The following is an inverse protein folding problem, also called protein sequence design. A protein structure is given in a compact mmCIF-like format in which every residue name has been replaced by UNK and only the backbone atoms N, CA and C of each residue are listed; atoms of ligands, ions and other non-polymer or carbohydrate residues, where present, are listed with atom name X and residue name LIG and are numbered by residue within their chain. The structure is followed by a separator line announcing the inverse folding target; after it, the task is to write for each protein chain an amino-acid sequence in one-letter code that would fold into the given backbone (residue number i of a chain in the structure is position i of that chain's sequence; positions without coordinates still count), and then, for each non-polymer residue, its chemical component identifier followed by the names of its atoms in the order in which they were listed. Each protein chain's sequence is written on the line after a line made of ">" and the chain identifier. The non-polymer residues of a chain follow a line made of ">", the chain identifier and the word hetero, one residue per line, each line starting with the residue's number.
data_IF_655365624233
#
_entry.id   IF_655365624233
#
_cell.length_a   1.000
_cell.length_b   1.000
_cell.length_c   1.000
_cell.angle_alpha   90.00
_cell.angle_beta   90.00
_cell.angle_gamma   90.00
#
_symmetry.space_group_name_H-M   'P 1'
#
loop_
_entity.id
_entity.type
_entity.pdbx_description
1 polymer ?
#
# COMPACT_ATOMS: atom_id res chain seq x y z
N UNK A 1 -88.94 -29.37 30.03
CA UNK A 1 -88.39 -30.74 29.25
C UNK A 1 -86.99 -30.47 29.17
N UNK A 2 -86.17 -30.68 30.27
CA UNK A 2 -85.00 -31.91 30.32
C UNK A 2 -83.68 -30.98 29.79
N UNK A 3 -83.15 -30.63 30.47
CA UNK A 3 -82.01 -30.51 30.88
C UNK A 3 -80.79 -31.54 31.51
N UNK A 4 -79.82 -31.60 30.42
CA UNK A 4 -78.48 -32.20 31.22
C UNK A 4 -77.48 -31.47 30.67
N UNK A 5 -76.74 -31.13 32.30
CA UNK A 5 -75.63 -30.38 32.29
C UNK A 5 -74.27 -31.14 32.25
N UNK A 6 -73.39 -31.13 31.50
CA UNK A 6 -72.03 -32.27 31.40
C UNK A 6 -70.83 -31.24 32.20
N UNK A 7 -70.83 -31.45 33.11
CA UNK A 7 -69.53 -30.86 34.12
C UNK A 7 -68.11 -31.53 32.87
N UNK A 8 -67.61 -30.81 32.74
CA UNK A 8 -65.98 -30.80 32.31
C UNK A 8 -64.98 -30.38 33.36
N UNK A 9 -64.35 -31.65 34.10
CA UNK A 9 -63.41 -31.45 34.22
C UNK A 9 -62.54 -30.36 34.06
N UNK A 10 -61.69 -29.23 34.47
CA UNK A 10 -60.83 -29.06 33.64
C UNK A 10 -59.45 -29.74 34.61
N UNK A 11 -58.58 -30.12 33.79
CA UNK A 11 -57.47 -31.04 34.21
C UNK A 11 -56.46 -29.90 34.00
N UNK A 12 -55.77 -29.70 35.33
CA UNK A 12 -54.08 -28.43 35.17
C UNK A 12 -52.92 -29.24 35.09
N UNK A 13 -52.45 -28.92 33.89
CA UNK A 13 -51.56 -29.75 33.14
C UNK A 13 -50.55 -29.31 34.15
N UNK A 14 -49.64 -30.81 35.40
CA UNK A 14 -48.64 -30.67 36.27
C UNK A 14 -47.85 -29.86 35.96
N UNK A 15 -47.56 -28.73 36.50
CA UNK A 15 -46.03 -27.92 36.41
C UNK A 15 -44.98 -29.42 36.60
N UNK A 16 -43.93 -29.52 35.65
CA UNK A 16 -43.03 -30.27 35.67
C UNK A 16 -41.72 -29.50 36.37
N UNK A 17 -41.24 -29.94 37.34
CA UNK A 17 -40.21 -29.20 38.11
C UNK A 17 -38.96 -29.24 37.35
N UNK A 18 -38.75 -27.95 36.57
CA UNK A 18 -37.55 -28.09 35.58
C UNK A 18 -36.45 -28.15 36.93
N UNK A 19 -35.64 -29.47 37.40
CA UNK A 19 -34.50 -28.68 38.21
C UNK A 19 -33.64 -28.07 37.56
N UNK A 20 -33.65 -26.76 38.27
CA UNK A 20 -32.59 -25.91 38.02
C UNK A 20 -30.64 -26.85 37.59
N UNK A 21 -30.36 -26.29 36.37
CA UNK A 21 -29.31 -27.38 35.83
C UNK A 21 -28.35 -26.41 36.84
N UNK A 22 -27.67 -27.24 37.46
CA UNK A 22 -26.70 -27.07 38.34
C UNK A 22 -25.20 -26.59 37.50
N UNK A 23 -25.30 -25.20 37.42
CA UNK A 23 -23.69 -24.51 36.17
C UNK A 23 -22.79 -24.62 37.35
N UNK A 24 -21.72 -25.73 36.39
CA UNK A 24 -20.30 -25.92 37.13
C UNK A 24 -19.94 -24.49 37.29
N UNK A 25 -19.30 -24.75 38.62
CA UNK A 25 -18.93 -23.80 38.76
C UNK A 25 -17.77 -22.83 38.21
N UNK A 26 -17.40 -21.76 37.30
CA UNK A 26 -16.48 -21.32 36.73
C UNK A 26 -15.77 -21.53 37.67
N UNK A 27 -13.87 -21.82 36.54
CA UNK A 27 -12.61 -21.62 37.44
C UNK A 27 -12.39 -19.96 37.77
N UNK A 28 -12.26 -20.41 39.05
CA UNK A 28 -12.00 -18.73 39.61
C UNK A 28 -10.77 -19.02 39.74
N UNK A 29 -10.25 -18.20 38.15
CA UNK A 29 -8.35 -17.36 38.26
C UNK A 29 -8.11 -16.47 39.45
N UNK A 30 -7.18 -16.59 39.99
CA UNK A 30 -6.78 -15.61 41.49
C UNK A 30 -6.34 -14.36 40.29
N UNK A 31 -6.17 -13.31 41.25
CA UNK A 31 -6.26 -11.75 39.92
C UNK A 31 -5.04 -11.95 39.32
N UNK A 32 -3.90 -12.27 40.14
CA UNK A 32 -2.56 -12.83 39.89
C UNK A 32 -2.34 -13.57 38.46
N UNK A 33 -2.95 -14.19 38.54
CA UNK A 33 -3.20 -15.34 37.51
C UNK A 33 -3.62 -14.57 35.85
N UNK A 34 -4.87 -13.59 36.47
CA UNK A 34 -5.50 -13.10 35.68
C UNK A 34 -4.80 -11.91 35.06
N UNK A 35 -3.99 -11.32 36.01
CA UNK A 35 -2.91 -9.98 35.59
C UNK A 35 -2.01 -10.67 34.33
N UNK A 36 -1.57 -11.61 34.83
CA UNK A 36 -0.31 -12.43 34.33
C UNK A 36 -0.67 -12.54 32.39
N UNK A 37 -2.27 -13.56 32.70
CA UNK A 37 -2.75 -14.16 31.25
C UNK A 37 -2.77 -12.34 30.18
N UNK A 38 -3.06 -11.54 30.85
CA UNK A 38 -3.89 -10.25 30.47
C UNK A 38 -2.10 -10.06 29.72
N UNK A 39 -1.26 -10.02 31.03
CA UNK A 39 0.30 -9.03 30.19
C UNK A 39 0.51 -10.09 29.04
N UNK A 40 0.42 -11.59 29.12
CA UNK A 40 1.19 -12.54 28.05
C UNK A 40 0.04 -11.96 27.32
N UNK A 41 -0.94 -12.31 27.06
CA UNK A 41 -1.65 -11.93 25.61
C UNK A 41 -1.48 -10.63 25.16
N UNK A 42 -1.09 -9.10 25.49
CA UNK A 42 -1.04 -8.31 25.17
C UNK A 42 0.64 -8.23 24.29
N UNK A 43 1.65 -8.64 25.40
CA UNK A 43 2.68 -9.21 24.86
C UNK A 43 3.24 -10.16 23.59
N UNK A 44 2.27 -11.38 23.40
CA UNK A 44 2.84 -11.97 22.53
C UNK A 44 2.97 -11.63 21.35
N UNK A 45 1.79 -10.90 20.80
CA UNK A 45 1.29 -10.24 19.90
C UNK A 45 2.46 -9.44 19.56
N UNK A 46 3.16 -8.39 19.84
CA UNK A 46 3.84 -7.38 19.99
C UNK A 46 4.73 -7.72 20.08
N UNK A 47 5.37 -8.95 20.71
CA UNK A 47 6.81 -9.63 20.06
C UNK A 47 6.93 -10.34 18.82
N UNK A 48 5.73 -10.79 18.40
CA UNK A 48 5.28 -11.87 17.30
C UNK A 48 5.84 -10.54 16.11
N UNK A 49 4.82 -9.69 16.19
CA UNK A 49 5.11 -8.75 15.62
C UNK A 49 6.71 -7.90 15.53
N UNK A 50 7.37 -7.19 16.10
CA UNK A 50 8.58 -7.40 16.49
C UNK A 50 9.70 -8.21 15.88
N UNK A 51 9.49 -9.28 16.09
CA UNK A 51 10.24 -10.27 15.27
C UNK A 51 9.83 -10.60 13.90
N UNK A 52 8.23 -10.65 13.30
CA UNK A 52 8.04 -10.64 11.91
C UNK A 52 8.84 -9.34 11.15
N UNK A 53 8.45 -8.44 12.07
CA UNK A 53 9.36 -6.96 11.07
C UNK A 53 10.85 -6.95 11.28
N UNK A 54 11.02 -7.49 12.13
CA UNK A 54 12.79 -7.68 11.66
C UNK A 54 13.73 -8.83 10.79
N UNK A 55 12.44 -9.81 10.48
CA UNK A 55 12.73 -10.52 9.61
C UNK A 55 12.27 -10.69 7.86
N UNK A 56 11.04 -9.92 7.75
CA UNK A 56 10.56 -9.59 6.80
C UNK A 56 9.82 -7.81 6.58
N UNK A 57 10.42 -7.01 7.38
CA UNK A 57 10.40 -5.94 7.01
C UNK A 57 11.21 -4.80 6.78
N UNK A 58 12.69 -5.42 6.52
CA UNK A 58 13.75 -5.21 5.96
C UNK A 58 13.22 -5.23 4.03
N UNK A 59 12.30 -4.73 3.29
CA UNK A 59 12.52 -4.97 2.06
C UNK A 59 13.60 -3.96 1.93
N UNK A 60 14.83 -4.05 1.98
CA UNK A 60 15.81 -3.26 1.12
C UNK A 60 15.69 -3.32 -0.28
N UNK A 61 14.56 -2.23 -0.61
CA UNK A 61 14.68 -1.88 -2.06
C UNK A 61 16.25 -2.10 -3.26
N UNK A 62 16.46 -2.45 -3.92
CA UNK A 62 17.59 -2.48 -4.79
C UNK A 62 17.61 -1.24 -5.45
N UNK A 63 19.04 -1.27 -5.52
CA UNK A 63 19.19 -0.42 -6.38
C UNK A 63 19.13 -0.05 -7.61
N UNK A 64 18.29 0.37 -7.93
CA UNK A 64 17.98 0.81 -9.64
C UNK A 64 19.01 0.93 -10.56
N UNK A 65 20.05 0.51 -11.22
CA UNK A 65 20.48 1.08 -11.90
C UNK A 65 20.62 1.78 -13.12
N UNK A 66 19.81 3.22 -12.80
CA UNK A 66 19.56 4.37 -13.97
C UNK A 66 20.46 5.53 -13.63
N UNK A 67 21.10 6.45 -14.70
CA UNK A 67 20.85 7.74 -14.32
C UNK A 67 20.17 8.39 -15.12
N UNK A 68 19.93 9.85 -13.49
CA UNK A 68 18.94 10.54 -13.70
C UNK A 68 19.41 11.47 -13.71
N UNK A 69 18.70 12.60 -14.45
CA UNK A 69 19.17 14.44 -14.43
C UNK A 69 17.66 15.25 -14.89
N UNK A 70 18.01 16.56 -14.62
CA UNK A 70 17.13 17.32 -14.71
C UNK A 70 17.86 18.85 -15.81
N UNK A 71 17.68 18.69 -17.29
CA UNK A 71 17.34 19.98 -17.76
C UNK A 71 16.57 20.33 -19.06
N UNK A 72 17.48 21.07 -20.14
CA UNK A 72 16.59 22.15 -21.23
C UNK A 72 17.03 21.45 -22.43
N UNK A 73 16.10 20.70 -22.86
CA UNK A 73 16.33 19.63 -24.41
C UNK A 73 15.38 20.36 -25.12
N UNK A 74 15.53 20.74 -26.61
CA UNK A 74 14.75 20.67 -27.54
C UNK A 74 13.80 19.26 -27.85
N UNK A 75 12.40 19.60 -27.84
CA UNK A 75 11.71 18.83 -28.08
C UNK A 75 10.82 19.57 -29.32
N UNK A 76 10.49 17.92 -30.01
CA UNK A 76 9.35 18.32 -31.29
C UNK A 76 8.29 19.20 -31.01
N UNK A 77 7.93 20.49 -31.46
CA UNK A 77 5.84 20.33 -31.42
C UNK A 77 5.26 19.54 -31.63
N UNK A 78 4.62 19.39 -31.08
CA UNK A 78 3.40 19.00 -32.18
C UNK A 78 2.97 19.43 -33.43
N UNK A 79 2.79 19.04 -34.40
CA UNK A 79 2.84 19.32 -36.00
C UNK A 79 3.94 19.87 -36.57
N UNK A 80 5.66 19.26 -36.53
CA UNK A 80 6.29 18.84 -36.99
C UNK A 80 7.27 19.78 -37.38
N UNK A 81 7.15 21.42 -37.09
CA UNK A 81 7.55 22.51 -37.50
C UNK A 81 8.11 22.85 -36.00
N UNK A 82 9.95 22.76 -36.09
CA UNK A 82 10.36 23.12 -35.11
C UNK A 82 10.88 22.46 -33.68
N UNK A 83 11.47 22.85 -32.84
CA UNK A 83 11.97 22.14 -31.70
C UNK A 83 11.38 23.66 -30.77
N UNK A 84 10.79 22.85 -30.08
CA UNK A 84 10.54 23.94 -28.43
C UNK A 84 11.76 23.53 -27.50
N UNK A 85 12.65 24.38 -26.63
CA UNK A 85 13.41 24.53 -25.37
C UNK A 85 12.32 24.02 -24.64
N UNK A 86 12.52 23.29 -23.61
CA UNK A 86 11.52 22.42 -22.73
C UNK A 86 12.23 22.08 -21.98
N UNK A 87 11.49 22.18 -20.69
CA UNK A 87 12.21 21.78 -18.86
C UNK A 87 11.50 20.06 -19.03
N UNK A 88 12.86 19.71 -19.11
CA UNK A 88 12.81 17.80 -19.31
C UNK A 88 13.51 17.19 -18.05
N UNK A 89 12.80 16.43 -17.93
CA UNK A 89 13.39 14.98 -17.01
C UNK A 89 14.29 14.08 -17.99
N UNK A 90 15.16 13.75 -18.02
CA UNK A 90 15.70 12.23 -18.72
C UNK A 90 15.91 11.40 -17.94
N UNK A 91 16.38 9.70 -18.06
CA UNK A 91 16.45 8.77 -17.46
C UNK A 91 17.44 8.17 -18.66
N UNK A 92 18.38 7.41 -18.12
CA UNK A 92 19.71 6.51 -18.81
C UNK A 92 19.29 5.22 -18.15
N UNK A 93 19.08 3.94 -19.43
CA UNK A 93 19.24 2.57 -18.51
C UNK A 93 20.86 2.19 -18.35
N UNK A 94 21.20 2.07 -17.12
CA UNK A 94 22.40 1.24 -17.08
C UNK A 94 22.34 -0.21 -16.82
N UNK A 95 21.38 -0.51 -17.41
CA UNK A 95 20.75 -2.00 -16.60
C UNK A 95 21.19 -3.05 -18.36
N UNK A 96 21.56 -4.01 -18.42
CA UNK A 96 21.98 -4.96 -19.20
C UNK A 96 20.36 -5.74 -19.65
N UNK A 97 19.84 -5.64 -19.47
CA UNK A 97 18.34 -6.16 -19.87
C UNK A 97 17.24 -4.99 -19.41
N UNK A 98 15.58 -5.52 -20.08
CA UNK A 98 14.49 -4.75 -20.19
C UNK A 98 14.21 -3.99 -18.92
N UNK A 99 13.71 -3.08 -18.53
CA UNK A 99 12.87 -2.98 -17.11
C UNK A 99 11.64 -2.02 -16.94
N UNK A 100 10.80 -3.28 -16.96
CA UNK A 100 9.01 -3.06 -17.07
C UNK A 100 9.22 -2.41 -15.87
N UNK A 101 8.01 -1.57 -16.14
CA UNK A 101 6.87 -0.84 -15.23
C UNK A 101 7.54 0.18 -14.62
N UNK A 102 8.42 0.60 -15.51
CA UNK A 102 9.12 2.18 -15.12
C UNK A 102 7.87 3.45 -14.43
N UNK A 103 8.19 3.55 -13.19
CA UNK A 103 7.12 4.44 -12.57
C UNK A 103 8.52 5.82 -12.07
N UNK A 104 7.86 6.93 -12.43
CA UNK A 104 8.66 8.13 -12.21
C UNK A 104 7.83 8.84 -11.36
N UNK A 105 8.25 9.45 -10.20
CA UNK A 105 7.25 10.51 -9.17
C UNK A 105 8.53 11.38 -8.90
N UNK A 106 8.11 12.69 -8.99
CA UNK A 106 8.49 14.57 -8.53
C UNK A 106 8.02 14.47 -7.33
N UNK A 107 8.84 15.01 -6.45
CA UNK A 107 8.47 15.18 -5.09
C UNK A 107 7.43 14.49 -4.20
N UNK A 108 7.30 13.07 -4.65
CA UNK A 108 6.39 12.15 -4.22
C UNK A 108 4.96 12.79 -4.68
N UNK A 109 4.49 13.28 -5.47
CA UNK A 109 2.93 14.08 -5.77
C UNK A 109 2.57 13.53 -6.64
N UNK A 110 3.95 13.89 -7.88
CA UNK A 110 3.32 13.82 -9.40
C UNK A 110 3.95 12.69 -10.05
N UNK A 111 3.37 11.64 -11.03
CA UNK A 111 3.38 10.56 -11.22
C UNK A 111 3.74 10.32 -12.57
N UNK A 112 4.77 9.81 -13.21
CA UNK A 112 4.70 8.96 -14.51
C UNK A 112 4.66 7.64 -14.54
N UNK A 113 3.35 7.12 -15.20
CA UNK A 113 3.60 5.99 -15.52
C UNK A 113 4.23 5.56 -17.06
N UNK A 114 5.31 4.66 -16.67
CA UNK A 114 5.51 3.91 -18.47
C UNK A 114 5.29 2.90 -18.43
N UNK A 115 3.98 2.41 -19.65
CA UNK A 115 3.57 0.52 -19.96
C UNK A 115 4.79 0.22 -20.65
N UNK A 116 5.95 0.70 -21.51
CA UNK A 116 6.84 0.49 -22.49
C UNK A 116 8.03 -0.36 -21.46
N UNK A 117 8.38 -1.33 -21.76
CA UNK A 117 10.19 -1.39 -20.69
C UNK A 117 11.16 -0.12 -21.43
N UNK A 118 11.93 -0.23 -20.36
CA UNK A 118 12.94 0.61 -20.63
C UNK A 118 14.20 -0.38 -21.01
N UNK A 119 14.47 -0.13 -22.15
CA UNK A 119 15.34 -0.75 -22.75
C UNK A 119 16.76 -0.54 -22.52
N UNK A 120 18.06 -1.67 -22.50
CA UNK A 120 19.61 -1.78 -22.21
C UNK A 120 20.17 0.09 -22.93
N UNK A 121 20.55 1.14 -22.47
CA UNK A 121 21.19 1.33 -22.55
C UNK A 121 20.35 2.74 -23.37
N UNK A 122 18.97 2.77 -23.41
CA UNK A 122 17.95 3.70 -23.83
C UNK A 122 17.91 4.77 -22.98
N UNK A 123 17.98 6.25 -23.62
CA UNK A 123 17.75 7.66 -23.03
C UNK A 123 16.52 7.80 -23.06
N UNK A 124 15.61 7.83 -22.13
CA UNK A 124 14.23 8.75 -22.17
C UNK A 124 14.16 10.12 -21.51
N UNK A 125 13.54 10.78 -22.53
CA UNK A 125 13.57 12.82 -22.30
C UNK A 125 12.07 12.85 -22.29
N UNK A 126 11.83 13.17 -20.89
CA UNK A 126 10.62 13.14 -20.68
C UNK A 126 9.93 15.23 -20.42
N UNK A 127 9.15 15.51 -21.11
CA UNK A 127 9.03 17.04 -20.94
C UNK A 127 8.21 16.80 -19.35
N UNK A 128 8.33 17.90 -18.51
CA UNK A 128 8.36 17.94 -17.56
C UNK A 128 6.41 18.32 -16.47
N UNK A 129 5.72 18.62 -17.73
CA UNK A 129 4.74 18.89 -18.10
C UNK A 129 3.71 17.39 -18.43
N UNK A 130 3.90 16.64 -18.44
CA UNK A 130 3.39 15.30 -18.77
C UNK A 130 3.41 14.26 -17.33
N UNK A 131 3.68 14.70 -16.39
CA UNK A 131 4.00 14.78 -14.94
C UNK A 131 2.54 14.80 -14.67
N UNK A 132 2.03 14.49 -13.87
CA UNK A 132 0.01 14.44 -12.80
C UNK A 132 0.07 14.06 -11.48
N UNK A 133 -0.29 14.72 -10.98
CA UNK A 133 -0.80 14.08 -9.39
C UNK A 133 -2.56 13.14 -9.68
N UNK A 134 -2.44 11.98 -8.80
CA UNK A 134 -3.19 11.21 -8.71
C UNK A 134 -5.22 12.08 -9.04
N UNK A 135 -4.75 13.42 -9.14
CA UNK A 135 -6.12 14.31 -8.85
C UNK A 135 -6.04 14.63 -10.50
N UNK A 136 -5.00 14.51 -11.18
CA UNK A 136 -4.96 14.18 -12.92
C UNK A 136 -4.62 16.07 -12.79
N UNK A 137 -3.89 16.85 -11.60
CA UNK A 137 -3.40 17.90 -12.23
C UNK A 137 -1.75 17.42 -12.31
N UNK A 138 -1.52 18.67 -13.56
CA UNK A 138 -0.34 18.81 -14.22
C UNK A 138 0.66 19.56 -13.47
N UNK A 139 1.96 18.88 -13.44
CA UNK A 139 3.20 19.75 -13.66
C UNK A 139 3.42 21.14 -14.23
N UNK A 140 3.73 22.42 -13.80
CA UNK A 140 3.73 23.64 -14.00
C UNK A 140 5.44 23.80 -13.70
N UNK A 141 6.35 23.43 -14.74
CA UNK A 141 7.59 24.30 -14.83
C UNK A 141 7.65 25.64 -14.60
N UNK A 142 8.73 25.72 -13.45
CA UNK A 142 8.54 27.13 -12.77
C UNK A 142 7.77 27.39 -11.68
N UNK A 143 6.68 26.78 -11.53
CA UNK A 143 5.82 26.96 -10.43
C UNK A 143 6.69 26.58 -9.08
N UNK A 144 7.38 24.98 -9.25
CA UNK A 144 7.85 24.57 -8.32
C UNK A 144 9.08 23.92 -8.52
N UNK A 145 10.32 24.06 -7.72
CA UNK A 145 11.48 23.49 -7.84
C UNK A 145 10.94 21.98 -7.43
N UNK A 146 12.07 21.03 -8.36
CA UNK A 146 11.98 19.33 -8.49
C UNK A 146 12.83 19.10 -7.21
N UNK A 147 12.88 19.02 -5.98
CA UNK A 147 13.49 18.55 -4.77
C UNK A 147 14.04 17.23 -5.16
N UNK A 148 13.24 16.08 -5.49
CA UNK A 148 13.15 14.97 -5.28
C UNK A 148 12.90 14.03 -6.37
N UNK A 149 13.77 13.55 -7.38
CA UNK A 149 13.04 12.36 -7.81
C UNK A 149 13.12 11.20 -7.93
N UNK A 150 12.45 10.32 -7.65
CA UNK A 150 12.17 8.72 -7.67
C UNK A 150 11.87 7.83 -8.92
N UNK A 151 12.83 6.60 -9.04
CA UNK A 151 12.47 5.99 -10.53
C UNK A 151 12.19 4.88 -9.90
N UNK A 152 11.60 4.17 -10.12
CA UNK A 152 11.10 2.47 -9.91
C UNK A 152 10.52 2.06 -10.88
N UNK A 153 11.06 0.81 -10.78
CA UNK A 153 10.69 -0.44 -11.85
C UNK A 153 11.23 -1.71 -11.16
N UNK A 154 10.37 -2.89 -11.81
CA UNK A 154 10.52 -3.73 -11.90
C UNK A 154 11.96 -4.91 -12.41
N UNK A 155 12.68 -5.56 -11.77
CA UNK A 155 13.87 -6.26 -12.22
C UNK A 155 13.98 -7.46 -12.58
N UNK A 156 13.94 -7.94 -13.40
CA UNK A 156 13.93 -9.54 -14.23
C UNK A 156 13.82 -10.69 -12.74
N UNK A 157 14.34 -10.04 -11.70
CA UNK A 157 14.41 -11.11 -10.83
C UNK A 157 13.15 -11.24 -9.66
N UNK A 158 12.03 -10.20 -10.16
CA UNK A 158 10.38 -9.75 -9.60
C UNK A 158 10.94 -8.95 -8.85
N UNK A 159 12.23 -8.29 -8.08
CA UNK A 159 12.16 -7.46 -7.29
C UNK A 159 12.37 -5.94 -7.72
N UNK A 160 11.56 -5.34 -6.76
CA UNK A 160 11.28 -3.68 -6.80
C UNK A 160 12.86 -3.29 -6.58
N UNK A 161 13.15 -2.27 -7.81
CA UNK A 161 14.05 -1.31 -7.46
C UNK A 161 13.97 0.04 -7.24
N UNK A 162 14.71 0.66 -6.77
CA UNK A 162 14.65 2.03 -6.75
C UNK A 162 16.23 2.80 -7.08
N UNK A 163 15.75 4.26 -7.33
CA UNK A 163 16.74 5.38 -7.46
C UNK A 163 16.05 6.58 -7.03
N UNK A 164 16.77 6.92 -6.22
CA UNK A 164 16.54 8.17 -5.77
C UNK A 164 17.15 9.58 -6.31
N UNK A 165 17.08 10.92 -6.74
CA UNK A 165 17.82 11.36 -7.05
C UNK A 165 17.49 13.15 -6.14
N UNK A 166 18.09 13.50 -5.47
CA UNK A 166 18.00 14.89 -4.72
C UNK A 166 18.58 15.70 -4.92
N UNK A 167 18.18 17.01 -5.51
CA UNK A 167 18.22 18.23 -6.08
C UNK A 167 18.76 19.02 -4.80
N UNK A 168 19.78 19.43 -4.51
CA UNK A 168 19.88 20.47 -3.28
C UNK A 168 19.92 21.85 -4.06
N UNK A 169 19.30 23.19 -3.62
CA UNK A 169 19.52 24.08 -3.87
C UNK A 169 20.68 24.86 -3.87
#
# INVERSE_FOLDING_TARGET
>A
MSIAAENSMNEVPSAEHEMPRSIAPAPRLSGRAFTTLLILTCLVPLIGLSVYASFFGRSSDAELPVAIGVGIEPIQAMGGQGAILTDVIWLESQFDSDLPNVTIDLNGQYFLYRQSPLAPGERLVLPQQIFSTKSNQRWVPGRYAITEINVTAKLPSGRRAVKTLRIEE
#
